data_IF_130289695411
#
_entry.id   IF_130289695411
#
_cell.length_a   1.000
_cell.length_b   1.000
_cell.length_c   1.000
_cell.angle_alpha   90.00
_cell.angle_beta   90.00
_cell.angle_gamma   90.00
#
_symmetry.space_group_name_H-M   'P 1'
#
loop_
_entity.id
_entity.type
_entity.pdbx_description
1 polymer ?
#
# COMPACT_ATOMS: atom_id res chain seq x y z
N UNK A 1 -18.03 -59.54 1.49
CA UNK A 1 -18.07 -58.31 0.19
C UNK A 1 -18.49 -56.68 1.09
N UNK A 2 -17.42 -56.39 1.05
CA UNK A 2 -18.40 -55.01 1.96
C UNK A 2 -18.63 -54.04 0.77
N UNK A 3 -20.27 -53.53 1.12
CA UNK A 3 -20.95 -52.46 0.43
C UNK A 3 -20.04 -50.90 1.01
N UNK A 4 -19.52 -50.29 -0.03
CA UNK A 4 -18.79 -49.28 0.11
C UNK A 4 -20.14 -48.40 0.32
N UNK A 5 -20.35 -47.63 1.17
CA UNK A 5 -21.57 -46.49 0.91
C UNK A 5 -21.00 -45.31 0.40
N UNK A 6 -22.19 -45.47 -0.44
CA UNK A 6 -21.73 -44.30 -1.74
C UNK A 6 -21.82 -42.51 -1.17
N UNK A 7 -22.43 -42.81 -0.10
CA UNK A 7 -23.54 -41.20 0.31
C UNK A 7 -22.64 -40.61 1.12
N UNK A 8 -21.42 -40.75 1.68
CA UNK A 8 -20.61 -39.72 2.79
C UNK A 8 -20.60 -38.63 2.05
N UNK A 9 -21.46 -37.73 1.49
CA UNK A 9 -21.36 -36.31 1.30
C UNK A 9 -20.00 -35.74 2.09
N UNK A 10 -19.33 -35.50 1.54
CA UNK A 10 -18.00 -34.37 2.45
C UNK A 10 -18.80 -33.10 3.35
N UNK A 11 -18.44 -33.10 4.91
CA UNK A 11 -19.54 -32.18 5.72
C UNK A 11 -19.32 -30.91 5.21
N UNK A 12 -20.44 -29.88 4.32
CA UNK A 12 -20.55 -28.64 4.36
C UNK A 12 -20.58 -28.03 5.66
N UNK A 13 -19.25 -27.34 5.57
CA UNK A 13 -19.10 -26.81 7.00
C UNK A 13 -20.15 -25.49 6.71
N UNK A 14 -21.28 -25.08 7.12
CA UNK A 14 -22.05 -23.97 6.27
C UNK A 14 -21.21 -22.83 6.69
N UNK A 15 -21.57 -21.33 6.08
CA UNK A 15 -21.33 -20.27 6.39
C UNK A 15 -21.68 -20.34 7.70
N UNK A 16 -21.17 -20.07 9.04
CA UNK A 16 -22.12 -19.63 10.54
C UNK A 16 -22.49 -18.40 10.24
N UNK A 17 -24.25 -18.45 10.50
CA UNK A 17 -24.60 -16.96 10.34
C UNK A 17 -24.06 -15.96 11.82
N UNK A 18 -24.03 -14.79 11.41
CA UNK A 18 -23.60 -14.01 11.90
C UNK A 18 -24.35 -13.35 13.02
N UNK A 19 -24.14 -12.98 13.68
CA UNK A 19 -25.28 -12.20 14.71
C UNK A 19 -25.95 -10.88 14.15
N UNK A 20 -27.27 -10.89 14.20
CA UNK A 20 -28.36 -9.82 13.52
C UNK A 20 -28.08 -8.57 15.02
N UNK A 21 -28.06 -7.31 14.01
CA UNK A 21 -28.11 -6.37 14.72
C UNK A 21 -27.41 -5.21 15.57
N UNK A 22 -27.49 -4.87 16.79
CA UNK A 22 -26.69 -4.55 17.99
C UNK A 22 -25.52 -5.90 18.16
N UNK A 23 -26.27 -6.73 18.27
CA UNK A 23 -25.47 -7.94 18.97
C UNK A 23 -23.81 -8.33 17.80
N UNK A 24 -24.16 -8.11 16.64
CA UNK A 24 -23.04 -8.00 15.52
C UNK A 24 -22.07 -6.88 16.03
N UNK A 25 -22.44 -6.09 15.87
CA UNK A 25 -21.59 -4.48 16.64
C UNK A 25 -21.22 -4.55 17.87
N UNK A 26 -21.78 -4.96 18.86
CA UNK A 26 -21.09 -5.42 20.39
C UNK A 26 -20.74 -6.24 20.31
N UNK A 27 -20.88 -7.75 20.00
CA UNK A 27 -20.30 -8.70 20.38
C UNK A 27 -19.22 -9.33 19.55
N UNK A 28 -18.73 -8.69 18.36
CA UNK A 28 -17.82 -9.42 17.27
C UNK A 28 -16.66 -8.34 17.02
N UNK A 29 -15.50 -8.50 17.10
CA UNK A 29 -14.93 -7.46 16.38
C UNK A 29 -14.73 -6.89 14.76
N UNK A 30 -15.11 -7.90 14.01
CA UNK A 30 -15.70 -6.89 13.17
C UNK A 30 -16.69 -6.23 12.96
N UNK A 31 -17.33 -6.37 13.88
CA UNK A 31 -18.73 -5.12 14.08
C UNK A 31 -17.59 -3.43 15.15
N UNK A 32 -17.08 -4.48 15.69
CA UNK A 32 -16.19 -3.08 16.41
C UNK A 32 -15.70 -1.93 15.08
N UNK A 33 -15.03 -2.95 14.50
CA UNK A 33 -14.02 -2.26 13.11
C UNK A 33 -14.76 -1.65 12.64
N UNK A 34 -16.17 -1.92 11.92
CA UNK A 34 -16.97 -1.12 11.00
C UNK A 34 -17.54 -0.22 12.04
N UNK A 35 -17.53 0.02 13.65
CA UNK A 35 -18.05 1.15 14.06
C UNK A 35 -17.60 2.21 14.02
N UNK A 36 -15.79 1.71 14.32
CA UNK A 36 -14.25 2.92 14.40
C UNK A 36 -14.21 3.22 12.84
N UNK A 37 -13.88 2.38 11.91
CA UNK A 37 -14.16 3.34 10.73
C UNK A 37 -15.44 4.09 10.62
N UNK A 38 -16.73 3.78 10.63
CA UNK A 38 -17.84 4.72 10.78
C UNK A 38 -17.24 5.58 11.30
N UNK A 39 -17.26 6.26 12.69
CA UNK A 39 -17.01 7.40 13.26
C UNK A 39 -15.97 8.16 12.46
N UNK A 40 -14.62 7.39 11.93
CA UNK A 40 -13.48 8.00 11.66
C UNK A 40 -13.57 8.56 10.28
N UNK A 41 -14.55 8.30 9.44
CA UNK A 41 -15.10 8.04 8.53
C UNK A 41 -16.02 9.57 8.36
N UNK A 42 -17.11 9.75 9.54
CA UNK A 42 -17.63 10.50 9.81
C UNK A 42 -17.12 11.40 9.90
N UNK A 43 -15.81 11.70 11.08
CA UNK A 43 -15.25 12.98 11.62
C UNK A 43 -13.92 13.34 10.62
N UNK A 44 -13.74 12.61 9.44
CA UNK A 44 -13.00 13.04 8.42
C UNK A 44 -13.84 13.70 7.53
N UNK A 45 -14.68 13.38 7.39
CA UNK A 45 -15.51 13.76 5.79
C UNK A 45 -16.12 15.11 6.71
N UNK A 46 -16.55 15.39 7.65
CA UNK A 46 -16.80 16.32 8.36
C UNK A 46 -15.65 17.35 8.03
N UNK A 47 -14.06 17.14 8.49
CA UNK A 47 -13.15 17.91 8.73
C UNK A 47 -13.30 18.65 6.95
N UNK A 48 -12.79 17.70 6.31
CA UNK A 48 -12.51 17.92 4.94
C UNK A 48 -13.45 18.51 4.56
N UNK A 49 -14.75 18.55 4.80
CA UNK A 49 -16.43 19.22 4.13
C UNK A 49 -16.70 18.57 2.79
N UNK A 50 -16.24 16.76 2.56
CA UNK A 50 -16.52 16.13 1.28
C UNK A 50 -16.73 14.97 1.42
N UNK A 51 -17.78 14.25 1.40
CA UNK A 51 -17.88 12.70 1.77
C UNK A 51 -17.36 11.93 0.64
N UNK A 52 -17.52 12.20 -0.54
CA UNK A 52 -17.34 11.47 -1.78
C UNK A 52 -15.66 11.29 -2.21
N UNK A 53 -14.89 12.46 -2.46
CA UNK A 53 -13.71 12.87 -2.43
C UNK A 53 -13.27 13.65 -1.85
N UNK A 54 -12.65 13.08 -0.84
CA UNK A 54 -11.89 13.93 0.03
C UNK A 54 -10.42 14.22 -0.41
N UNK A 55 -9.75 15.07 0.38
CA UNK A 55 -9.01 16.28 -0.15
C UNK A 55 -7.28 15.21 0.43
N UNK A 56 -6.65 14.89 -0.55
CA UNK A 56 -5.34 14.36 -0.47
C UNK A 56 -4.44 15.28 0.96
N UNK A 57 -4.98 16.28 0.95
CA UNK A 57 -4.25 17.10 2.15
C UNK A 57 -4.83 16.73 3.28
N UNK A 58 -6.35 16.27 3.71
CA UNK A 58 -6.59 15.84 3.84
C UNK A 58 -6.57 15.09 5.31
N UNK A 59 -6.59 13.70 3.60
CA UNK A 59 -5.87 12.28 4.15
C UNK A 59 -4.61 12.20 4.85
N UNK A 60 -3.76 12.66 4.00
CA UNK A 60 -2.17 13.37 4.68
C UNK A 60 -2.41 13.47 6.71
N UNK A 61 -3.02 14.48 6.65
CA UNK A 61 -3.47 15.20 8.13
C UNK A 61 -4.20 14.54 9.14
N UNK A 62 -4.87 13.45 8.61
CA UNK A 62 -5.20 12.54 9.49
C UNK A 62 -4.86 11.03 8.94
N UNK A 63 -3.22 10.62 8.62
CA UNK A 63 -2.86 9.66 9.07
C UNK A 63 -3.01 8.85 7.56
N UNK A 64 -2.86 9.23 6.60
CA UNK A 64 -2.98 8.25 5.35
C UNK A 64 -1.28 7.57 4.97
N UNK A 65 -0.98 6.66 4.49
CA UNK A 65 0.27 6.46 4.42
C UNK A 65 0.69 7.33 3.14
N UNK A 66 1.97 7.84 3.63
CA UNK A 66 2.82 9.20 2.92
C UNK A 66 4.46 8.92 2.92
N UNK A 67 4.71 8.56 1.82
CA UNK A 67 6.45 7.87 1.80
C UNK A 67 7.17 9.18 2.37
N UNK A 68 7.33 10.43 2.35
CA UNK A 68 7.50 11.46 3.26
C UNK A 68 7.67 11.22 4.48
N UNK A 69 6.30 11.45 4.54
CA UNK A 69 6.14 11.78 6.19
C UNK A 69 7.12 10.24 6.77
N UNK A 70 6.49 8.77 6.28
CA UNK A 70 7.19 8.12 6.95
C UNK A 70 8.99 8.24 6.88
N UNK A 71 9.42 8.67 5.76
CA UNK A 71 11.44 8.83 6.11
C UNK A 71 11.62 10.39 7.01
N UNK A 72 10.45 10.80 7.30
CA UNK A 72 10.21 12.19 8.61
C UNK A 72 10.14 11.14 10.37
N UNK A 73 9.73 9.83 10.12
CA UNK A 73 9.80 9.19 11.26
C UNK A 73 7.90 8.85 11.50
N UNK A 74 7.50 9.56 11.07
CA UNK A 74 5.93 9.32 11.17
C UNK A 74 5.11 7.77 11.16
N UNK A 75 6.13 6.69 11.83
CA UNK A 75 5.70 5.17 11.34
C UNK A 75 4.23 4.78 11.94
N UNK A 76 3.51 5.70 12.57
CA UNK A 76 2.11 5.14 13.08
C UNK A 76 1.50 4.94 11.70
N UNK A 77 1.77 5.73 10.48
CA UNK A 77 1.45 5.86 9.10
C UNK A 77 1.59 4.70 8.28
N UNK A 78 1.76 3.44 8.91
CA UNK A 78 1.68 1.75 8.72
C UNK A 78 0.65 1.40 8.91
N UNK A 79 -0.18 2.45 10.09
CA UNK A 79 -1.22 1.30 11.17
C UNK A 79 -2.59 2.37 10.73
N UNK A 80 -2.32 3.87 10.92
CA UNK A 80 -3.56 4.71 10.64
C UNK A 80 -4.06 4.61 9.54
N UNK A 81 -3.41 4.31 8.19
CA UNK A 81 -4.37 3.82 6.65
C UNK A 81 -5.83 3.08 7.08
N UNK A 82 -5.71 1.70 7.85
CA UNK A 82 -6.26 0.63 7.91
C UNK A 82 -7.67 1.20 8.36
N UNK A 83 -7.92 2.24 8.95
CA UNK A 83 -9.02 3.09 9.67
C UNK A 83 -9.61 4.23 8.25
N UNK A 84 -8.79 4.69 7.81
CA UNK A 84 -9.05 5.82 7.13
C UNK A 84 -9.80 5.53 5.45
N UNK A 85 -10.81 6.34 5.25
CA UNK A 85 -10.74 5.96 4.15
C UNK A 85 -11.07 7.25 2.59
N UNK A 86 -10.98 6.58 1.50
CA UNK A 86 -10.72 7.49 0.26
C UNK A 86 -12.66 7.90 -0.24
N UNK A 87 -12.85 8.40 0.40
CA UNK A 87 -14.87 8.87 0.20
C UNK A 87 -15.96 7.79 0.36
N UNK A 88 -17.24 7.73 0.27
CA UNK A 88 -18.49 7.51 0.58
C UNK A 88 -17.92 5.97 -0.09
N UNK A 89 -18.07 5.60 -1.36
CA UNK A 89 -17.57 3.95 -2.00
C UNK A 89 -16.99 3.16 -1.28
N UNK A 90 -15.94 4.15 -1.18
CA UNK A 90 -14.52 3.18 -0.72
C UNK A 90 -14.69 2.54 0.52
N UNK A 91 -15.16 3.25 1.56
CA UNK A 91 -15.78 3.57 2.48
C UNK A 91 -16.70 2.32 2.82
N UNK A 92 -17.83 2.26 1.84
CA UNK A 92 -19.10 1.58 2.19
C UNK A 92 -18.72 -0.16 1.68
N UNK A 93 -17.44 -0.33 0.29
CA UNK A 93 -17.19 -1.34 -0.60
C UNK A 93 -16.43 -2.37 1.09
N UNK A 94 -15.50 -1.44 1.38
CA UNK A 94 -14.43 -2.08 2.58
C UNK A 94 -15.06 -2.55 3.76
N UNK A 95 -16.08 -1.81 3.95
CA UNK A 95 -17.08 -2.23 5.47
C UNK A 95 -17.91 -3.56 5.24
N UNK A 96 -18.80 -3.84 3.99
CA UNK A 96 -19.29 -4.71 3.82
C UNK A 96 -18.50 -5.99 3.73
N UNK A 97 -17.22 -5.48 2.66
CA UNK A 97 -16.82 -7.09 2.77
C UNK A 97 -16.19 -7.15 4.30
N UNK A 98 -15.68 -6.47 4.99
CA UNK A 98 -15.67 -6.38 6.72
C UNK A 98 -17.06 -7.23 6.99
N UNK A 99 -18.20 -6.77 7.23
CA UNK A 99 -18.89 -7.61 7.83
C UNK A 99 -19.49 -9.05 6.83
N UNK A 100 -19.05 -9.11 5.74
CA UNK A 100 -19.35 -10.72 4.81
C UNK A 100 -18.43 -11.51 5.11
N UNK A 101 -17.15 -11.28 5.30
CA UNK A 101 -15.59 -12.41 5.00
C UNK A 101 -15.35 -12.10 6.47
N UNK A 102 -15.33 -10.86 7.91
CA UNK A 102 -14.89 -10.67 9.01
C UNK A 102 -15.21 -11.31 9.95
N UNK A 103 -16.66 -11.81 9.80
CA UNK A 103 -17.21 -12.40 10.49
C UNK A 103 -17.02 -14.39 10.61
N UNK A 104 -17.03 -14.86 9.27
CA UNK A 104 -16.74 -15.87 8.90
C UNK A 104 -15.23 -16.34 10.05
N UNK A 105 -14.12 -15.04 9.39
CA UNK A 105 -13.02 -15.66 9.67
C UNK A 105 -13.05 -15.38 11.35
N UNK A 106 -13.20 -14.52 12.06
CA UNK A 106 -13.38 -14.31 13.07
C UNK A 106 -13.63 -15.30 14.00
N UNK A 107 -14.83 -16.18 13.77
CA UNK A 107 -15.94 -17.22 14.17
C UNK A 107 -14.25 -18.75 14.14
N UNK A 108 -13.72 -18.60 13.16
CA UNK A 108 -12.53 -19.86 12.74
C UNK A 108 -11.61 -19.68 13.07
N UNK A 109 -10.72 -18.70 13.40
CA UNK A 109 -9.88 -18.40 14.20
C UNK A 109 -9.95 -18.04 15.95
N UNK A 110 -10.73 -17.49 16.10
CA UNK A 110 -11.26 -16.33 17.46
C UNK A 110 -10.93 -15.16 17.51
N UNK A 111 -11.51 -14.21 18.49
CA UNK A 111 -11.51 -12.49 18.38
C UNK A 111 -9.89 -12.02 18.52
N UNK A 112 -9.01 -12.76 19.35
CA UNK A 112 -7.49 -12.36 19.97
C UNK A 112 -6.91 -12.53 18.61
N UNK A 113 -7.30 -13.50 17.33
CA UNK A 113 -6.56 -13.89 16.61
C UNK A 113 -6.73 -13.40 15.06
N UNK A 114 -8.09 -12.86 15.07
CA UNK A 114 -8.83 -12.16 13.98
C UNK A 114 -8.46 -10.97 14.26
N UNK A 115 -8.19 -10.31 15.43
CA UNK A 115 -7.56 -8.35 15.73
C UNK A 115 -5.82 -8.60 14.94
N UNK A 116 -5.29 -9.68 15.43
CA UNK A 116 -3.66 -9.84 15.07
C UNK A 116 -3.64 -10.06 13.82
N UNK A 117 -4.04 -11.40 13.10
CA UNK A 117 -4.57 -11.04 11.83
C UNK A 117 -4.78 -9.46 10.81
N UNK A 118 -5.71 -9.08 10.96
CA UNK A 118 -6.23 -7.79 10.76
C UNK A 118 -5.64 -7.02 10.76
N UNK A 119 -4.67 -6.63 11.64
CA UNK A 119 -3.47 -5.44 12.23
C UNK A 119 -2.26 -5.59 11.10
N UNK A 120 -1.96 -6.96 11.82
CA UNK A 120 -0.34 -7.28 11.48
C UNK A 120 -0.67 -7.83 9.71
N UNK A 121 -1.80 -7.66 8.82
CA UNK A 121 -2.05 -8.01 7.46
C UNK A 121 -1.69 -6.36 7.09
N UNK A 122 -2.40 -5.42 7.50
CA UNK A 122 -2.52 -4.21 7.69
C UNK A 122 -1.31 -3.12 6.92
N UNK A 123 -0.56 -3.29 8.44
CA UNK A 123 1.11 -3.02 8.55
C UNK A 123 1.45 -3.99 7.41
N UNK A 124 1.60 -4.87 7.19
CA UNK A 124 2.25 -5.75 6.11
C UNK A 124 1.86 -5.05 4.71
N UNK A 125 0.68 -4.80 4.25
CA UNK A 125 0.21 -4.47 3.53
C UNK A 125 0.51 -2.72 3.12
N UNK A 126 0.41 -2.35 4.03
CA UNK A 126 1.05 -0.61 4.16
C UNK A 126 2.80 -0.53 4.43
N UNK A 127 3.95 -1.37 4.05
CA UNK A 127 4.98 -1.45 4.32
C UNK A 127 5.38 -2.04 2.63
N UNK A 128 4.20 -2.67 2.09
CA UNK A 128 4.43 -2.85 0.77
C UNK A 128 3.89 -2.16 -0.28
N UNK A 129 3.20 -1.33 0.23
CA UNK A 129 2.21 0.09 -0.03
C UNK A 129 3.98 1.04 -0.50
N UNK A 130 4.48 1.01 0.57
CA UNK A 130 6.24 2.03 0.99
C UNK A 130 6.96 1.92 0.06
N UNK A 131 7.14 0.50 0.20
CA UNK A 131 8.27 0.18 -0.54
C UNK A 131 7.70 -0.25 -2.59
N UNK A 132 6.69 -0.25 -2.62
CA UNK A 132 6.75 -0.60 -4.13
C UNK A 132 5.28 0.46 -5.13
N UNK A 133 5.09 1.41 -3.91
CA UNK A 133 3.77 2.60 -4.73
C UNK A 133 4.38 4.08 -3.99
N UNK A 134 4.58 5.02 -5.04
CA UNK A 134 4.70 5.90 -4.32
C UNK A 134 3.59 7.14 -4.20
N UNK A 135 2.29 6.45 -4.61
CA UNK A 135 1.25 6.92 -4.12
C UNK A 135 0.88 7.04 -2.87
N UNK A 136 -0.60 7.85 -2.56
CA UNK A 136 -1.16 8.30 -0.89
C UNK A 136 -1.81 6.87 -1.06
N UNK A 137 -2.13 6.35 0.26
CA UNK A 137 -2.70 5.21 0.45
C UNK A 137 -3.59 5.56 1.74
N UNK A 138 -4.77 4.82 1.71
CA UNK A 138 -5.66 4.45 3.00
C UNK A 138 -6.37 3.54 2.45
N UNK A 139 -6.98 2.80 3.68
CA UNK A 139 -8.20 2.15 3.16
C UNK A 139 -8.33 0.73 4.00
N UNK A 140 -8.99 0.15 4.92
CA UNK A 140 -9.04 -1.54 5.17
C UNK A 140 -8.52 -2.35 4.38
N UNK A 141 -8.61 -2.24 3.13
CA UNK A 141 -8.45 -3.29 2.42
C UNK A 141 -7.31 -3.69 2.50
N UNK A 142 -6.00 -3.49 2.73
CA UNK A 142 -4.58 -4.55 2.91
C UNK A 142 -5.21 -5.59 3.78
N UNK A 143 -5.82 -5.05 5.46
CA UNK A 143 -6.56 -5.65 6.08
C UNK A 143 -7.20 -6.94 5.45
N UNK A 144 -8.17 -6.35 5.20
CA UNK A 144 -9.40 -7.28 3.90
C UNK A 144 -8.74 -8.59 3.29
N UNK A 145 -7.43 -7.92 1.93
CA UNK A 145 -7.18 -9.06 1.47
C UNK A 145 -6.17 -9.89 2.12
N UNK A 146 -5.85 -9.25 3.72
CA UNK A 146 -5.25 -10.45 4.56
C UNK A 146 -6.64 -11.39 5.52
N UNK A 147 -7.36 -11.19 5.57
CA UNK A 147 -8.49 -11.89 5.51
C UNK A 147 -8.82 -12.78 4.40
N UNK A 148 -9.00 -12.54 3.32
CA UNK A 148 -9.18 -13.11 2.07
C UNK A 148 -7.89 -14.45 1.75
N UNK A 149 -6.74 -13.79 1.87
CA UNK A 149 -5.52 -14.50 2.54
C UNK A 149 -5.29 -15.91 3.23
N UNK A 150 -6.23 -14.98 4.78
CA UNK A 150 -6.28 -16.10 5.40
C UNK A 150 -7.27 -17.64 5.03
N UNK A 151 -8.50 -16.58 4.34
CA UNK A 151 -10.01 -17.15 4.04
C UNK A 151 -9.04 -18.46 3.04
N UNK A 152 -8.42 -18.04 2.11
CA UNK A 152 -7.77 -18.73 1.10
C UNK A 152 -6.91 -20.05 1.55
N UNK A 153 -6.06 -20.00 2.34
CA UNK A 153 -5.34 -20.69 3.03
C UNK A 153 -5.86 -21.62 4.06
N UNK A 154 -6.76 -21.45 4.78
CA UNK A 154 -7.44 -22.17 5.32
C UNK A 154 -8.58 -23.20 4.71
N UNK A 155 -9.14 -22.74 3.23
CA UNK A 155 -9.98 -23.33 2.42
C UNK A 155 -9.08 -24.58 1.94
N UNK A 156 -8.03 -24.25 1.36
CA UNK A 156 -6.71 -25.40 1.06
C UNK A 156 -6.09 -26.29 1.84
N UNK A 157 -6.13 -25.76 2.84
CA UNK A 157 -5.49 -26.76 4.14
C UNK A 157 -7.07 -27.38 4.30
N UNK A 158 -8.31 -27.54 4.72
CA UNK A 158 -9.06 -27.92 4.71
C UNK A 158 -9.92 -28.60 3.67
N UNK A 159 -9.63 -28.27 2.74
CA UNK A 159 -10.40 -28.92 1.22
C UNK A 159 -9.34 -30.03 0.82
N UNK A 160 -7.64 -29.87 1.32
CA UNK A 160 -7.35 -31.02 0.89
C UNK A 160 -7.13 -32.47 1.67
N UNK A 161 -7.49 -31.88 3.09
CA UNK A 161 -7.81 -33.20 3.82
C UNK A 161 -9.31 -33.35 3.64
N UNK A 162 -10.43 -32.82 3.46
CA UNK A 162 -11.49 -33.49 3.15
C UNK A 162 -11.46 -34.50 1.92
N UNK A 163 -10.69 -34.05 0.71
CA UNK A 163 -10.37 -34.51 -0.39
C UNK A 163 -9.67 -35.81 -0.25
N UNK A 164 -9.09 -36.25 0.95
CA UNK A 164 -7.88 -36.83 0.85
C UNK A 164 -9.24 -37.98 1.93
N UNK A 165 -9.58 -37.91 2.62
CA UNK A 165 -10.73 -38.47 4.12
C UNK A 165 -11.70 -38.83 2.71
N UNK A 166 -12.59 -38.02 1.84
CA UNK A 166 -14.08 -38.00 1.36
C UNK A 166 -14.28 -38.18 -0.23
N UNK A 167 -12.92 -38.50 -0.82
CA UNK A 167 -12.73 -38.08 -2.18
C UNK A 167 -12.77 -36.77 -2.93
N UNK A 168 -12.33 -37.12 -4.14
CA UNK A 168 -12.24 -35.50 -5.23
C UNK A 168 -13.77 -35.24 -5.34
N UNK A 169 -14.32 -34.07 -5.05
CA UNK A 169 -15.03 -33.14 -4.65
C UNK A 169 -14.69 -31.61 -4.98
N UNK A 170 -14.31 -31.68 -6.09
CA UNK A 170 -13.51 -30.34 -6.38
C UNK A 170 -14.40 -29.36 -5.91
N UNK A 171 -14.74 -28.65 -5.03
CA UNK A 171 -15.95 -27.43 -5.06
C UNK A 171 -14.35 -25.93 -5.39
N UNK A 172 -14.98 -25.02 -6.29
CA UNK A 172 -14.38 -24.09 -6.72
C UNK A 172 -14.75 -22.86 -5.36
N UNK A 173 -12.96 -22.63 -4.89
CA UNK A 173 -12.77 -22.36 -4.09
C UNK A 173 -13.26 -20.27 -3.81
N UNK A 174 -14.37 -20.83 -2.91
CA UNK A 174 -14.70 -19.26 -2.77
C UNK A 174 -13.96 -17.82 -2.73
N UNK A 175 -12.92 -17.71 -1.77
CA UNK A 175 -11.79 -16.87 -1.27
C UNK A 175 -10.97 -17.21 -2.43
N UNK A 176 -10.30 -18.12 -3.59
CA UNK A 176 -9.83 -18.03 -4.26
C UNK A 176 -10.70 -17.01 -5.57
N UNK A 177 -11.65 -17.06 -5.61
CA UNK A 177 -12.28 -16.46 -6.65
C UNK A 177 -12.32 -15.01 -6.56
N UNK A 178 -12.79 -14.50 -4.99
CA UNK A 178 -12.68 -13.69 -4.72
C UNK A 178 -10.99 -12.61 -4.64
N UNK A 179 -10.22 -13.15 -4.21
CA UNK A 179 -8.69 -13.14 -4.63
C UNK A 179 -8.46 -12.49 -6.02
N UNK A 180 -8.96 -13.61 -6.90
CA UNK A 180 -8.58 -13.17 -8.19
C UNK A 180 -9.45 -12.17 -8.97
N UNK A 181 -10.33 -11.87 -8.63
CA UNK A 181 -11.95 -11.52 -9.01
C UNK A 181 -11.26 -9.36 -8.65
N UNK A 182 -10.54 -9.53 -7.24
CA UNK A 182 -10.48 -8.40 -6.51
C UNK A 182 -8.73 -7.81 -7.09
N UNK A 183 -8.28 -8.60 -7.07
CA UNK A 183 -6.84 -7.91 -7.73
C UNK A 183 -6.58 -7.85 -9.29
N UNK A 184 -7.71 -8.44 -10.19
CA UNK A 184 -8.19 -8.07 -11.53
C UNK A 184 -8.75 -6.39 -11.50
N UNK A 185 -9.53 -6.35 -10.87
CA UNK A 185 -10.21 -5.00 -10.34
C UNK A 185 -9.28 -4.04 -9.79
N UNK A 186 -8.29 -4.30 -9.09
CA UNK A 186 -7.43 -3.75 -8.78
C UNK A 186 -6.26 -3.19 -9.74
N UNK A 187 -6.18 -3.92 -10.82
CA UNK A 187 -5.13 -3.48 -11.85
C UNK A 187 -5.99 -2.88 -13.12
N UNK A 188 -7.13 -3.20 -13.27
CA UNK A 188 -8.18 -1.76 -14.21
C UNK A 188 -7.94 -0.95 -13.17
N UNK A 189 -8.43 -0.73 -12.36
CA UNK A 189 -8.44 0.83 -11.56
C UNK A 189 -7.00 1.53 -11.19
N UNK A 190 -6.66 2.79 -11.57
CA UNK A 190 -5.01 3.11 -11.51
C UNK A 190 -5.27 3.98 -10.04
N UNK A 191 -6.26 3.99 -9.35
CA UNK A 191 -6.14 4.63 -7.94
C UNK A 191 -6.05 3.57 -6.87
N UNK A 192 -6.48 2.36 -7.61
CA UNK A 192 -5.75 1.00 -6.17
C UNK A 192 -4.43 0.92 -6.02
N UNK A 193 -4.32 0.52 -4.59
CA UNK A 193 -2.57 0.16 -4.08
C UNK A 193 -3.00 -0.92 -4.12
N UNK A 194 -2.56 -1.98 -5.41
CA UNK A 194 -2.19 -3.24 -5.43
C UNK A 194 -1.24 -3.90 -4.57
N UNK A 195 0.14 -2.99 -4.73
CA UNK A 195 1.24 -3.16 -3.74
C UNK A 195 0.67 -3.40 -2.29
N UNK A 196 -0.53 -2.75 -1.67
CA UNK A 196 -0.64 -2.69 -0.56
C UNK A 196 -1.89 -3.94 -0.04
N UNK A 197 -2.68 -4.39 -1.89
CA UNK A 197 -3.49 -5.85 -1.34
C UNK A 197 -2.61 -7.27 -1.44
N UNK A 198 -1.27 -6.89 -2.43
CA UNK A 198 -0.79 -7.72 -2.32
C UNK A 198 0.16 -8.37 -1.07
N UNK A 199 0.52 -6.88 -0.76
CA UNK A 199 1.22 -7.25 0.48
C UNK A 199 0.64 -7.69 1.78
N UNK A 200 -0.69 -7.67 1.92
CA UNK A 200 -1.82 -7.67 2.79
C UNK A 200 -1.98 -9.23 2.82
N UNK A 201 -2.48 -10.04 1.75
CA UNK A 201 -2.99 -10.84 1.08
C UNK A 201 -1.67 -12.46 1.72
N UNK A 202 -0.66 -11.49 1.57
CA UNK A 202 0.64 -12.73 1.70
C UNK A 202 0.81 -12.72 2.99
N UNK A 203 1.05 -11.50 3.83
CA UNK A 203 0.77 -11.88 5.69
C UNK A 203 -0.58 -12.22 5.93
N UNK A 204 -1.94 -12.25 5.31
CA UNK A 204 -2.50 -13.10 5.86
C UNK A 204 -2.63 -14.24 5.54
N UNK A 205 -1.96 -14.77 4.54
CA UNK A 205 -1.73 -16.40 4.28
C UNK A 205 -0.44 -16.85 5.31
N UNK A 206 0.69 -16.02 5.57
CA UNK A 206 1.58 -16.69 6.35
C UNK A 206 1.49 -16.76 7.48
N UNK A 207 -0.04 -15.20 8.10
CA UNK A 207 -0.33 -15.55 9.34
C UNK A 207 -1.29 -16.92 9.86
N UNK A 208 -2.24 -17.31 8.71
CA UNK A 208 -2.97 -18.40 8.41
C UNK A 208 -1.99 -19.68 9.04
N UNK A 209 -1.24 -19.73 8.22
CA UNK A 209 0.09 -20.89 8.06
C UNK A 209 0.50 -21.26 9.21
N UNK A 210 1.13 -19.67 10.33
CA UNK A 210 1.17 -19.83 11.58
C UNK A 210 0.35 -20.09 12.84
N UNK A 211 -1.01 -19.58 12.56
CA UNK A 211 -2.18 -19.20 13.58
C UNK A 211 -2.66 -20.92 13.80
N UNK A 212 -2.79 -21.55 12.72
CA UNK A 212 -3.40 -23.05 12.41
C UNK A 212 -2.34 -24.28 13.24
N UNK A 213 -1.30 -23.88 12.78
CA UNK A 213 0.01 -24.87 13.44
C UNK A 213 0.19 -24.25 15.29
N UNK A 214 -0.38 -23.32 15.51
CA UNK A 214 0.21 -22.63 17.27
C UNK A 214 -1.07 -23.32 17.85
N UNK A 215 -2.14 -23.57 17.23
CA UNK A 215 -3.64 -24.04 17.73
C UNK A 215 -3.83 -25.46 17.57
N UNK A 216 -3.35 -26.76 18.35
CA UNK A 216 -3.87 -28.34 18.42
C UNK A 216 -5.18 -28.18 18.12
N UNK A 217 -5.84 -27.63 17.36
CA UNK A 217 -7.07 -28.25 17.13
C UNK A 217 -6.97 -30.16 16.40
N UNK A 218 -7.72 -31.11 16.83
CA UNK A 218 -7.65 -32.84 16.68
C UNK A 218 -7.69 -32.46 15.00
N UNK A 219 -7.95 -31.39 14.40
CA UNK A 219 -8.06 -31.79 13.01
C UNK A 219 -6.80 -31.63 11.98
N UNK A 220 -5.84 -30.36 13.24
CA UNK A 220 -4.72 -29.62 12.38
C UNK A 220 -3.68 -29.86 13.11
N UNK A 221 -3.06 -31.61 13.72
CA UNK A 221 -1.50 -31.41 14.16
C UNK A 221 -0.38 -31.07 13.47
N UNK A 222 -0.28 -30.15 13.41
CA UNK A 222 1.32 -29.63 12.87
C UNK A 222 2.13 -29.00 13.61
N UNK A 223 3.35 -29.38 13.07
CA UNK A 223 4.54 -28.96 13.94
C UNK A 223 4.84 -27.75 14.61
N UNK A 224 4.62 -27.14 15.62
CA UNK A 224 4.72 -26.23 16.29
C UNK A 224 5.89 -25.11 15.97
N UNK A 225 7.53 -26.44 16.09
CA UNK A 225 8.52 -25.33 16.14
C UNK A 225 8.65 -24.95 14.96
N UNK A 226 8.43 -25.25 13.77
CA UNK A 226 8.06 -24.50 12.34
C UNK A 226 7.52 -23.26 11.94
N UNK A 227 6.29 -23.02 13.14
CA UNK A 227 5.21 -22.08 12.66
C UNK A 227 6.32 -20.73 13.84
N UNK A 228 6.81 -21.17 15.06
CA UNK A 228 7.24 -19.73 15.88
C UNK A 228 8.43 -19.75 14.99
N UNK A 229 9.41 -20.17 14.09
CA UNK A 229 10.52 -20.02 12.97
C UNK A 229 10.01 -18.96 11.83
N UNK A 230 8.74 -19.27 11.51
CA UNK A 230 7.85 -18.66 10.67
C UNK A 230 7.42 -17.37 11.33
N UNK A 231 6.71 -16.97 11.84
CA UNK A 231 6.34 -15.97 12.62
C UNK A 231 8.00 -15.58 12.55
N UNK A 232 9.28 -15.70 13.43
CA UNK A 232 10.26 -14.86 13.58
C UNK A 232 10.89 -14.18 12.08
N UNK A 233 10.62 -14.73 11.23
CA UNK A 233 11.20 -14.59 9.97
C UNK A 233 10.18 -13.48 9.54
N UNK A 234 8.49 -13.46 9.71
CA UNK A 234 7.41 -12.71 9.20
C UNK A 234 7.60 -11.32 10.11
N UNK A 235 7.58 -11.43 10.98
CA UNK A 235 8.15 -10.08 12.33
C UNK A 235 9.14 -9.57 12.22
N UNK A 236 10.51 -10.48 11.64
CA UNK A 236 11.55 -9.63 11.54
C UNK A 236 11.40 -8.74 10.43
N UNK A 237 10.76 -9.58 8.50
CA UNK A 237 10.33 -9.06 7.66
C UNK A 237 9.74 -7.91 7.53
N UNK A 238 8.17 -7.29 8.42
CA UNK A 238 7.96 -6.24 8.94
C UNK A 238 9.02 -5.19 9.68
N UNK A 239 9.60 -5.24 10.55
CA UNK A 239 10.83 -4.35 10.95
C UNK A 239 11.64 -4.16 9.81
N UNK A 240 12.16 -4.98 9.36
CA UNK A 240 13.69 -4.64 8.08
C UNK A 240 12.65 -3.73 7.19
N UNK A 241 11.59 -4.37 6.53
CA UNK A 241 10.68 -3.90 5.44
C UNK A 241 10.11 -2.33 5.52
N UNK A 242 9.79 -2.41 7.26
CA UNK A 242 9.22 -1.14 7.52
C UNK A 242 10.65 -0.03 7.43
N UNK A 243 11.94 -0.58 8.18
CA UNK A 243 13.13 0.45 8.22
C UNK A 243 13.01 0.72 7.02
N UNK A 244 13.46 -0.48 5.65
CA UNK A 244 13.73 0.06 4.47
C UNK A 244 12.75 1.33 3.78
N UNK A 245 11.60 0.93 3.89
CA UNK A 245 10.35 1.84 3.24
C UNK A 245 10.30 3.37 3.81
N UNK A 246 10.78 3.15 5.45
CA UNK A 246 11.01 4.66 6.21
C UNK A 246 12.60 5.34 5.74
N UNK A 247 13.52 4.54 4.58
CA UNK A 247 14.66 5.39 4.07
C UNK A 247 14.57 6.30 3.41
N UNK A 248 15.23 7.47 3.59
CA UNK A 248 15.56 8.41 2.91
C UNK A 248 16.16 8.41 2.04
N UNK A 249 17.50 7.27 1.94
CA UNK A 249 18.20 6.82 0.70
C UNK A 249 17.33 6.04 -0.41
N UNK A 250 16.17 5.09 0.30
CA UNK A 250 15.83 4.41 -0.37
C UNK A 250 14.73 4.62 -1.30
N UNK A 251 13.59 5.70 -0.91
CA UNK A 251 12.96 6.87 -1.16
C UNK A 251 13.50 7.53 -2.32
N UNK A 252 14.80 8.24 -2.33
CA UNK A 252 15.39 8.76 -3.18
C UNK A 252 15.52 7.88 -4.40
N UNK A 253 16.22 6.97 -4.06
CA UNK A 253 16.66 5.75 -5.36
C UNK A 253 15.41 5.28 -6.04
N UNK A 254 13.78 5.53 -5.31
CA UNK A 254 12.83 4.82 -6.43
C UNK A 254 12.82 6.17 -6.67
N UNK A 255 12.58 7.37 -6.20
CA UNK A 255 12.65 8.81 -7.00
C UNK A 255 13.00 8.71 -7.97
N UNK A 256 14.47 8.56 -7.87
CA UNK A 256 15.46 8.55 -9.32
C UNK A 256 15.15 7.92 -10.71
N UNK A 257 14.55 6.83 -9.80
CA UNK A 257 13.87 5.15 -11.25
C UNK A 257 12.83 5.79 -11.52
N UNK A 258 12.11 6.63 -11.18
CA UNK A 258 10.55 6.87 -11.46
C UNK A 258 10.89 8.35 -12.49
N UNK A 259 11.49 9.38 -12.25
CA UNK A 259 12.32 10.14 -13.20
C UNK A 259 12.69 9.47 -14.24
N UNK A 260 13.97 8.53 -14.35
CA UNK A 260 14.34 7.98 -15.70
C UNK A 260 13.23 6.94 -16.52
N UNK A 261 12.07 6.86 -15.73
CA UNK A 261 10.69 6.00 -16.22
C UNK A 261 10.05 6.95 -17.14
N UNK A 262 9.88 8.01 -16.60
CA UNK A 262 8.66 8.91 -16.92
C UNK A 262 8.99 9.41 -18.14
N UNK A 263 7.44 9.17 -18.94
CA UNK A 263 7.55 10.02 -20.34
C UNK A 263 6.99 11.33 -20.01
N UNK A 264 6.47 11.77 -19.47
CA UNK A 264 5.76 12.39 -19.44
C UNK A 264 6.23 14.11 -18.65
N UNK A 265 7.13 15.04 -19.23
CA UNK A 265 7.79 16.08 -19.02
C UNK A 265 6.96 16.19 -17.21
N UNK A 266 5.50 16.45 -17.42
CA UNK A 266 5.05 16.81 -15.73
C UNK A 266 5.38 15.65 -14.95
N UNK A 267 5.51 14.91 -15.03
CA UNK A 267 5.59 13.60 -14.02
C UNK A 267 6.87 13.70 -13.41
N UNK A 268 8.19 14.46 -14.60
CA UNK A 268 9.45 14.29 -14.44
C UNK A 268 9.85 15.17 -13.58
N UNK A 269 9.28 16.69 -13.88
CA UNK A 269 9.18 17.46 -13.36
C UNK A 269 8.81 17.20 -11.57
N UNK A 270 7.95 16.33 -11.03
CA UNK A 270 7.01 16.10 -10.31
C UNK A 270 8.08 15.37 -9.52
N UNK A 271 8.49 14.50 -10.16
CA UNK A 271 9.89 13.30 -9.09
C UNK A 271 10.78 14.18 -9.08
N UNK A 272 11.68 15.18 -9.92
CA UNK A 272 12.79 16.01 -9.71
C UNK A 272 12.27 16.69 -7.75
N UNK A 273 11.18 17.51 -8.16
CA UNK A 273 10.84 18.04 -7.00
C UNK A 273 10.49 17.47 -6.02
N UNK A 274 9.99 16.14 -5.84
CA UNK A 274 10.39 15.33 -4.40
C UNK A 274 11.52 14.86 -4.60
N UNK A 275 12.76 14.86 -5.17
CA UNK A 275 13.95 14.55 -5.07
C UNK A 275 14.41 15.48 -4.23
N UNK A 276 14.57 16.84 -4.44
CA UNK A 276 15.29 18.13 -3.95
C UNK A 276 14.56 18.33 -2.96
N UNK A 277 12.94 17.85 -1.98
CA UNK A 277 13.00 18.35 -1.04
C UNK A 277 13.58 16.93 -0.07
N UNK A 278 13.84 15.81 -0.79
CA UNK A 278 14.64 15.10 0.16
C UNK A 278 15.99 15.27 0.27
N UNK A 279 16.86 15.95 -0.41
CA UNK A 279 17.97 16.06 -0.74
C UNK A 279 17.99 18.04 -1.55
N UNK A 280 18.11 18.62 -0.56
CA UNK A 280 18.37 20.23 -1.17
C UNK A 280 19.02 20.59 -2.12
N UNK A 281 20.34 19.99 -1.46
CA UNK A 281 21.81 20.31 -1.71
C UNK A 281 21.99 19.48 -3.51
N UNK A 282 21.01 18.55 -4.05
CA UNK A 282 21.07 18.00 -4.94
C UNK A 282 21.51 18.29 -6.13
N UNK A 283 22.71 18.58 -6.69
CA UNK A 283 22.75 19.72 -7.91
C UNK A 283 22.36 19.09 -9.30
N UNK A 284 22.71 17.53 -9.31
CA UNK A 284 22.29 16.79 -10.79
C UNK A 284 20.47 16.97 -11.01
N UNK A 285 19.86 16.88 -9.64
CA UNK A 285 18.59 17.44 -9.50
C UNK A 285 17.59 18.76 -10.23
N UNK A 286 18.87 19.82 -9.14
CA UNK A 286 18.71 21.24 -9.77
C UNK A 286 18.99 21.18 -10.67
N UNK A 287 20.16 20.88 -11.87
CA UNK A 287 20.51 20.95 -13.25
C UNK A 287 18.95 20.09 -14.03
N UNK A 288 19.13 19.04 -13.78
CA UNK A 288 17.55 18.07 -14.44
C UNK A 288 15.89 19.32 -14.13
N UNK A 289 15.81 19.71 -13.18
CA UNK A 289 14.77 20.78 -12.93
C UNK A 289 14.82 22.10 -13.66
N UNK A 290 15.81 22.53 -13.57
CA UNK A 290 16.34 23.93 -14.71
C UNK A 290 15.98 23.34 -15.49
N UNK A 291 16.71 22.61 -16.52
CA UNK A 291 16.53 22.35 -18.60
C UNK A 291 15.10 21.69 -18.70
N UNK A 292 14.63 21.57 -17.43
CA UNK A 292 13.17 20.88 -17.56
C UNK A 292 12.15 22.37 -17.30
N UNK A 293 12.21 23.11 -16.86
CA UNK A 293 11.68 24.24 -16.16
C UNK A 293 11.45 25.56 -17.83
N UNK A 294 13.24 25.38 -17.87
CA UNK A 294 13.09 26.22 -19.21
C UNK A 294 12.80 25.48 -20.37
N UNK A 295 12.90 24.50 -20.91
CA UNK A 295 12.17 23.92 -21.79
C UNK A 295 10.35 24.13 -22.00
N UNK A 296 10.41 24.31 -20.76
CA UNK A 296 8.01 24.91 -20.35
C UNK A 296 8.03 26.18 -20.13
N UNK A 297 8.97 26.58 -20.10
CA UNK A 297 8.78 28.40 -19.68
C UNK A 297 8.33 28.42 -18.47
N UNK A 298 9.04 27.61 -17.15
CA UNK A 298 8.28 27.78 -16.05
C UNK A 298 9.67 28.49 -15.50
N UNK A 299 10.04 29.65 -15.84
CA UNK A 299 11.15 30.45 -16.16
C UNK A 299 11.38 31.13 -14.26
N UNK A 300 9.93 31.30 -13.27
CA UNK A 300 10.10 30.88 -11.74
C UNK A 300 10.98 30.37 -11.65
N UNK A 301 10.90 28.82 -11.52
CA UNK A 301 11.64 28.02 -10.86
C UNK A 301 13.13 27.53 -11.31
N UNK A 302 13.03 28.02 -13.18
CA UNK A 302 14.11 27.57 -13.51
C UNK A 302 15.47 29.20 -13.07
N UNK A 303 14.97 30.33 -12.56
CA UNK A 303 15.71 31.31 -12.03
C UNK A 303 16.43 30.63 -10.23
N UNK A 304 15.18 30.03 -9.42
CA UNK A 304 15.43 29.64 -8.40
C UNK A 304 16.38 28.36 -8.18
N UNK A 305 16.19 27.41 -9.71
CA UNK A 305 17.01 26.33 -9.96
C UNK A 305 18.75 27.02 -9.79
N UNK A 306 18.72 27.85 -11.22
CA UNK A 306 20.02 28.28 -11.14
C UNK A 306 20.98 29.13 -10.26
N UNK A 307 19.96 29.93 -9.27
CA UNK A 307 20.73 30.84 -8.64
C UNK A 307 21.33 29.90 -7.06
N UNK A 308 20.41 28.62 -7.03
CA UNK A 308 20.91 27.79 -6.11
C UNK A 308 22.06 27.18 -6.88
N UNK A 309 22.16 26.54 -7.90
CA UNK A 309 23.66 26.00 -8.53
C UNK A 309 24.51 26.80 -8.50
N UNK A 310 24.54 28.35 -9.18
CA UNK A 310 25.46 29.28 -8.73
C UNK A 310 26.28 29.24 -7.15
N UNK A 311 25.19 29.08 -6.07
CA UNK A 311 26.19 28.61 -4.82
C UNK A 311 26.21 27.80 -4.32
N UNK A 312 26.15 26.26 -5.39
CA UNK A 312 26.87 25.26 -4.81
C UNK A 312 28.45 25.20 -4.79
N UNK A 313 28.84 24.79 -3.93
CA UNK A 313 30.32 24.20 -3.93
C UNK A 313 30.74 23.42 -5.62
N UNK A 314 29.81 23.08 -5.65
CA UNK A 314 30.64 22.45 -7.48
C UNK A 314 30.95 23.26 -8.27
N UNK A 315 32.09 23.35 -8.60
CA UNK A 315 32.60 24.49 -9.79
C UNK A 315 32.33 23.91 -11.28
N UNK A 316 31.77 22.70 -11.74
CA UNK A 316 31.77 22.20 -12.90
C UNK A 316 30.37 22.24 -12.76
N UNK A 317 29.50 23.19 -12.96
CA UNK A 317 28.17 22.78 -13.23
C UNK A 317 28.13 23.05 -14.83
N UNK A 318 27.44 21.87 -14.87
CA UNK A 318 27.69 21.87 -16.52
C UNK A 318 26.58 22.93 -17.51
N UNK A 319 26.56 24.08 -17.05
CA UNK A 319 25.56 24.86 -17.83
C UNK A 319 25.47 24.80 -19.75
N UNK A 320 26.60 25.08 -20.08
CA UNK A 320 26.76 25.08 -21.48
C UNK A 320 26.53 23.40 -22.23
N UNK A 321 26.19 22.92 -21.50
CA UNK A 321 25.60 21.19 -22.05
C UNK A 321 24.45 21.45 -22.11
N UNK A 322 23.62 21.93 -21.10
CA UNK A 322 22.50 22.60 -20.98
C UNK A 322 21.78 23.58 -22.08
N UNK A 323 22.76 24.70 -22.30
CA UNK A 323 22.30 25.73 -23.45
C UNK A 323 22.45 25.04 -24.74
N UNK A 324 23.40 24.59 -25.02
CA UNK A 324 23.88 23.95 -26.13
C UNK A 324 22.42 22.78 -26.87
N UNK A 325 21.92 21.68 -25.74
CA UNK A 325 20.52 21.07 -25.47
C UNK A 325 19.67 21.59 -26.14
N UNK A 326 19.01 22.91 -25.35
CA UNK A 326 17.97 23.59 -25.39
C UNK A 326 18.44 24.24 -27.21
N UNK A 327 19.30 25.27 -27.28
CA UNK A 327 19.68 25.26 -29.09
C UNK A 327 19.02 23.99 -29.71
N UNK A 328 19.62 22.98 -29.80
CA UNK A 328 19.81 21.65 -30.51
C UNK A 328 18.17 21.46 -30.75
N UNK A 329 17.74 20.96 -29.41
CA UNK A 329 16.18 20.72 -29.27
C UNK A 329 15.42 22.15 -29.90
N UNK A 330 15.36 23.01 -30.18
CA UNK A 330 14.62 23.93 -30.67
C UNK A 330 13.98 25.37 -30.21
N UNK A 331 14.70 25.16 -28.51
CA UNK A 331 14.45 25.68 -27.86
C UNK A 331 15.03 27.41 -27.42
N UNK A 332 14.75 27.71 -28.71
CA UNK A 332 15.81 29.45 -28.44
C UNK A 332 15.43 30.22 -27.54
N UNK A 333 14.73 30.42 -26.93
CA UNK A 333 13.63 31.29 -25.99
C UNK A 333 14.31 31.10 -24.64
N UNK A 334 14.49 29.83 -24.06
CA UNK A 334 15.00 29.10 -23.33
C UNK A 334 16.69 29.00 -23.14
N UNK A 335 17.08 29.03 -24.31
CA UNK A 335 18.79 29.32 -23.91
C UNK A 335 18.75 30.66 -23.94
N UNK A 336 17.94 31.34 -24.03
CA UNK A 336 18.32 33.48 -24.73
C UNK A 336 18.51 33.51 -22.68
N UNK A 337 17.18 33.11 -22.24
CA UNK A 337 16.95 33.43 -20.72
C UNK A 337 17.87 32.60 -19.93
N UNK A 338 18.73 31.24 -20.33
CA UNK A 338 19.74 31.17 -19.36
C UNK A 338 20.73 31.91 -20.02
N UNK A 339 21.06 32.67 -20.89
CA UNK A 339 22.70 33.06 -21.10
C UNK A 339 22.10 34.30 -20.27
N UNK A 340 20.94 34.64 -20.33
CA UNK A 340 20.77 36.23 -19.65
C UNK A 340 20.88 36.01 -17.80
N UNK A 341 20.74 34.88 -17.04
CA UNK A 341 20.63 34.45 -16.37
C UNK A 341 22.40 34.45 -15.71
N UNK A 342 23.15 33.68 -16.97
CA UNK A 342 24.85 33.78 -16.58
C UNK A 342 25.54 34.89 -16.63
N UNK A 343 24.70 36.13 -17.37
CA UNK A 343 25.34 36.74 -17.79
C UNK A 343 25.14 37.96 -16.48
N UNK A 344 24.23 38.04 -15.77
CA UNK A 344 23.51 38.58 -14.53
C UNK A 344 24.71 38.28 -13.37
N UNK A 345 25.11 36.71 -13.24
CA UNK A 345 25.49 36.62 -12.22
C UNK A 345 27.39 36.87 -12.34
N UNK A 346 27.97 37.32 -13.38
CA UNK A 346 29.54 37.41 -14.35
C UNK A 346 29.17 39.00 -13.52
N UNK A 347 28.36 39.95 -13.53
CA UNK A 347 28.40 41.45 -13.63
C UNK A 347 28.03 41.58 -11.75
N UNK A 348 28.27 40.86 -11.08
CA UNK A 348 28.76 40.85 -9.87
C UNK A 348 29.84 40.54 -9.00
#
# INVERSE_FOLDING_TARGET
MYQVDKERQAPIIPPVPAPKGLKFFSGTWSGRIIILNTIIFILHSLYDGNFLNPSSESLVAWGAKDNFLLVEGQLWRFLTPIVLHVGLIHYAFNNWALYALGYQIEHLIGKRWFVALYLLSGIGGNIASSLFSLGLSAGASSSLFGLLGAGFYLERVVGARLNKDYGKAARPSMYSGMVIANLVLGFMIPQIDNAAHIGGLLSGVTLAYVLLRMKPNRLLALNPKRSKIVLGFFLVSLVLGGGLASSKIFLKERLNLAYLTAEEPRAQFRYLTQILRLSPDDDDAKLARLELSLRYGNYSIAKVDFFQLMQSPRNDVPLNQVESKLIQDGHMEAAEVLRQLRSATKSK
#
